data_IF_022495039209
#
_entry.id   IF_022495039209
#
_cell.length_a   1.000
_cell.length_b   1.000
_cell.length_c   1.000
_cell.angle_alpha   90.00
_cell.angle_beta   90.00
_cell.angle_gamma   90.00
#
_symmetry.space_group_name_H-M   'P 1'
#
loop_
_entity.id
_entity.type
_entity.pdbx_description
1 polymer ?
#
# COMPACT_ATOMS: atom_id res chain seq x y z
N UNK A 1 -16.44 -48.30 -36.31
CA UNK A 1 -17.04 -48.40 -35.04
C UNK A 1 -15.91 -47.55 -34.16
N UNK A 2 -16.53 -46.47 -33.67
CA UNK A 2 -15.78 -45.59 -32.90
C UNK A 2 -15.89 -46.16 -31.13
N UNK A 3 -15.27 -46.68 -30.70
CA UNK A 3 -15.66 -47.24 -29.15
C UNK A 3 -15.58 -46.03 -28.25
N UNK A 4 -16.82 -45.53 -26.89
CA UNK A 4 -16.39 -44.19 -26.53
C UNK A 4 -15.39 -43.78 -25.68
N UNK A 5 -15.00 -43.13 -25.81
CA UNK A 5 -13.85 -42.79 -24.58
C UNK A 5 -14.61 -41.79 -23.55
N UNK A 6 -14.50 -42.96 -22.80
CA UNK A 6 -14.80 -42.54 -21.07
C UNK A 6 -14.32 -40.79 -20.50
N UNK A 7 -15.02 -40.12 -20.59
CA UNK A 7 -14.88 -38.40 -20.17
C UNK A 7 -14.10 -39.07 -18.85
N UNK A 8 -13.09 -38.52 -18.57
CA UNK A 8 -12.21 -38.90 -16.99
C UNK A 8 -12.89 -37.64 -16.43
N UNK A 9 -13.36 -37.61 -15.17
CA UNK A 9 -13.53 -36.60 -14.02
C UNK A 9 -12.62 -35.49 -13.94
N UNK A 10 -13.13 -33.95 -13.99
CA UNK A 10 -12.62 -33.22 -13.95
C UNK A 10 -11.75 -34.17 -12.29
N UNK A 11 -10.43 -33.02 -12.06
CA UNK A 11 -9.08 -33.08 -11.51
C UNK A 11 -10.19 -32.61 -10.27
N UNK A 12 -10.25 -33.08 -8.42
CA UNK A 12 -10.90 -32.78 -7.81
C UNK A 12 -10.06 -31.02 -7.90
N UNK A 13 -10.85 -30.37 -7.70
CA UNK A 13 -10.70 -29.02 -7.26
C UNK A 13 -10.24 -29.63 -5.69
N UNK A 14 -9.47 -29.88 -4.89
CA UNK A 14 -8.66 -30.07 -4.14
C UNK A 14 -8.92 -28.54 -3.41
N UNK A 15 -10.20 -28.33 -2.81
CA UNK A 15 -10.61 -27.38 -1.42
C UNK A 15 -9.22 -27.31 -0.79
N UNK A 16 -8.14 -26.98 -1.21
CA UNK A 16 -7.14 -26.41 -0.36
C UNK A 16 -7.55 -26.20 1.06
N UNK A 17 -8.05 -26.83 1.76
CA UNK A 17 -8.29 -26.70 3.51
C UNK A 17 -7.51 -25.77 3.90
N UNK A 18 -6.98 -24.44 4.08
CA UNK A 18 -5.68 -23.78 4.48
C UNK A 18 -5.64 -24.55 6.31
N UNK A 19 -5.20 -25.12 6.06
CA UNK A 19 -5.14 -25.84 7.84
C UNK A 19 -4.05 -24.27 8.30
N UNK A 20 -5.04 -23.59 9.06
CA UNK A 20 -4.35 -22.68 10.32
C UNK A 20 -3.88 -23.18 11.56
N UNK A 21 -2.17 -23.41 10.64
CA UNK A 21 -1.02 -24.59 11.87
C UNK A 21 -0.26 -23.19 12.88
N UNK A 22 0.14 -23.49 13.79
CA UNK A 22 0.61 -22.66 14.33
C UNK A 22 1.86 -22.00 13.16
N UNK A 23 2.44 -22.79 12.79
CA UNK A 23 3.86 -22.22 11.47
C UNK A 23 3.21 -21.58 10.64
N UNK A 24 1.93 -21.50 10.01
CA UNK A 24 1.21 -20.84 8.65
C UNK A 24 0.98 -19.45 9.97
N UNK A 25 0.09 -19.38 10.78
CA UNK A 25 0.41 -18.23 11.62
C UNK A 25 1.71 -17.30 11.83
N UNK A 26 2.51 -18.19 12.10
CA UNK A 26 4.07 -17.60 12.34
C UNK A 26 4.89 -16.98 10.86
N UNK A 27 4.11 -17.64 10.19
CA UNK A 27 4.83 -17.09 8.68
C UNK A 27 3.63 -16.27 8.34
N UNK A 28 2.50 -16.12 8.26
CA UNK A 28 1.73 -15.34 7.76
C UNK A 28 2.56 -13.47 9.06
N UNK A 29 2.78 -13.94 10.07
CA UNK A 29 3.25 -12.54 10.88
C UNK A 29 4.27 -12.26 10.70
N UNK A 30 5.39 -13.20 9.86
CA UNK A 30 6.50 -12.22 9.44
C UNK A 30 6.64 -12.06 8.11
N UNK A 31 5.64 -12.24 7.43
CA UNK A 31 5.49 -11.86 5.98
C UNK A 31 4.89 -10.40 6.32
N UNK A 32 3.96 -10.15 6.74
CA UNK A 32 3.35 -8.74 7.49
C UNK A 32 4.44 -7.83 8.02
N UNK A 33 5.41 -8.68 9.39
CA UNK A 33 6.30 -7.60 9.32
C UNK A 33 7.27 -7.44 8.46
N UNK A 34 7.48 -8.14 7.63
CA UNK A 34 8.30 -7.50 6.73
C UNK A 34 7.89 -6.69 5.36
N UNK A 35 6.84 -6.67 5.07
CA UNK A 35 5.43 -5.68 4.39
C UNK A 35 5.87 -4.19 5.03
N UNK A 36 5.35 -4.67 6.45
CA UNK A 36 5.61 -2.67 7.55
C UNK A 36 6.59 -2.39 7.41
N UNK A 37 7.93 -3.04 7.41
CA UNK A 37 9.25 -2.40 7.42
C UNK A 37 9.54 -2.45 6.24
N UNK A 38 9.41 -2.36 5.38
CA UNK A 38 9.25 -2.61 3.48
C UNK A 38 8.35 -1.06 3.46
N UNK A 39 7.34 -1.27 4.22
CA UNK A 39 6.52 0.24 4.18
C UNK A 39 7.44 1.67 4.50
N UNK A 40 7.75 1.15 5.83
CA UNK A 40 8.50 2.59 6.73
C UNK A 40 10.06 2.37 5.73
N UNK A 41 10.76 1.77 5.64
CA UNK A 41 11.90 2.08 4.63
C UNK A 41 12.01 3.31 3.30
N UNK A 42 13.14 3.93 3.62
CA UNK A 42 13.18 4.85 2.56
C UNK A 42 13.90 4.38 1.46
N UNK A 43 13.69 4.20 0.21
CA UNK A 43 13.93 3.94 -1.32
C UNK A 43 14.89 5.17 -1.70
N UNK A 44 15.86 4.87 -2.92
CA UNK A 44 16.45 5.80 -3.82
C UNK A 44 15.10 6.93 -4.63
N UNK A 45 14.11 6.50 -4.30
CA UNK A 45 12.82 7.18 -5.34
C UNK A 45 12.01 8.30 -4.07
N UNK A 46 12.43 7.62 -2.80
CA UNK A 46 12.31 8.49 -1.41
C UNK A 46 12.84 9.13 -0.58
N UNK A 47 13.34 10.68 -0.93
CA UNK A 47 14.82 10.54 -0.22
C UNK A 47 13.61 11.88 0.81
N UNK A 48 12.41 12.15 0.81
CA UNK A 48 11.59 13.12 1.53
C UNK A 48 10.57 12.53 2.40
N UNK A 49 10.32 10.84 2.09
CA UNK A 49 9.07 11.15 2.60
C UNK A 49 9.07 9.11 2.49
N UNK A 50 8.30 8.09 3.78
CA UNK A 50 8.69 7.01 3.42
C UNK A 50 8.07 6.40 2.17
N UNK A 51 7.80 5.37 2.06
CA UNK A 51 7.51 4.23 0.52
C UNK A 51 5.88 4.95 0.67
N UNK A 52 5.50 4.09 1.47
CA UNK A 52 4.18 3.72 2.02
C UNK A 52 3.48 5.48 1.78
N UNK A 53 3.98 6.53 2.47
CA UNK A 53 3.32 8.43 1.92
C UNK A 53 3.29 8.70 0.51
N UNK A 54 4.35 8.25 0.12
CA UNK A 54 4.80 8.49 -1.33
C UNK A 54 3.84 7.68 -2.69
N UNK A 55 3.29 6.73 -2.26
CA UNK A 55 2.45 5.65 -2.62
C UNK A 55 0.70 6.11 -2.32
N UNK A 56 0.53 6.45 -1.29
CA UNK A 56 -0.54 7.33 -1.10
C UNK A 56 -0.74 8.41 -1.69
N UNK A 57 0.68 9.18 -2.13
CA UNK A 57 0.02 10.58 -2.49
C UNK A 57 0.07 9.96 -3.91
N UNK A 58 1.23 9.45 -4.93
CA UNK A 58 0.36 9.22 -6.09
C UNK A 58 -0.79 8.92 -6.46
N UNK A 59 -1.38 7.49 -5.49
CA UNK A 59 -2.58 7.36 -5.67
C UNK A 59 -3.83 8.28 -5.65
N UNK A 60 -3.43 9.44 -5.04
CA UNK A 60 -4.38 10.49 -4.98
C UNK A 60 -4.45 11.18 -5.74
N UNK A 61 -3.15 11.63 -6.57
CA UNK A 61 -2.98 12.59 -7.68
C UNK A 61 -3.62 12.11 -8.79
N UNK A 62 -3.58 10.12 -9.20
CA UNK A 62 -4.12 9.68 -10.14
C UNK A 62 -5.32 9.66 -9.84
N UNK A 63 -6.21 9.42 -8.51
CA UNK A 63 -7.90 9.56 -8.90
C UNK A 63 -8.10 11.08 -8.78
N UNK A 64 -7.70 12.15 -8.56
CA UNK A 64 -7.85 13.65 -8.99
C UNK A 64 -7.94 13.70 -10.30
N UNK A 65 -6.31 13.11 -10.74
CA UNK A 65 -6.58 13.03 -12.34
C UNK A 65 -7.66 12.32 -13.19
N UNK A 66 -8.22 11.13 -12.91
CA UNK A 66 -9.06 10.57 -13.69
C UNK A 66 -10.02 11.13 -13.16
N UNK A 67 -10.55 11.53 -12.21
CA UNK A 67 -11.85 12.13 -12.06
C UNK A 67 -12.19 13.53 -12.95
N UNK A 68 -10.77 14.51 -12.71
CA UNK A 68 -11.15 15.77 -13.36
C UNK A 68 -10.73 16.19 -14.97
N UNK A 69 -9.54 15.13 -15.19
CA UNK A 69 -8.93 14.59 -16.16
C UNK A 69 -7.58 16.15 -16.08
N UNK A 70 -7.55 16.81 -15.24
CA UNK A 70 -6.54 17.82 -15.13
C UNK A 70 -5.04 17.60 -15.15
N UNK A 71 -4.14 17.47 -15.89
CA UNK A 71 -2.91 17.19 -16.10
C UNK A 71 -2.35 16.85 -14.51
N UNK A 72 -1.26 15.70 -14.34
CA UNK A 72 -0.79 15.45 -13.29
C UNK A 72 0.24 16.67 -12.64
N UNK A 73 0.90 17.12 -13.04
CA UNK A 73 1.78 18.09 -12.64
C UNK A 73 0.94 19.49 -12.05
N UNK A 74 -0.54 19.89 -12.78
CA UNK A 74 -1.48 20.83 -11.99
C UNK A 74 -1.98 20.38 -10.44
N UNK A 75 -2.15 19.11 -10.62
CA UNK A 75 -2.55 18.07 -9.39
C UNK A 75 -1.73 18.47 -8.52
N UNK A 76 -0.57 17.67 -8.88
CA UNK A 76 0.59 17.82 -7.75
C UNK A 76 0.88 19.50 -7.21
N UNK A 77 0.64 20.28 -7.91
CA UNK A 77 1.19 21.58 -7.60
C UNK A 77 -0.06 22.14 -6.57
N UNK A 78 -1.68 22.10 -6.77
CA UNK A 78 -2.70 22.16 -5.88
C UNK A 78 -2.39 21.87 -4.57
N UNK A 79 -1.95 20.51 -4.64
CA UNK A 79 -2.31 19.67 -3.57
C UNK A 79 -1.24 19.66 -2.64
N UNK A 80 0.26 20.43 -2.90
CA UNK A 80 1.48 21.19 -2.31
C UNK A 80 0.80 22.20 -1.95
N UNK A 81 0.30 22.83 -2.47
CA UNK A 81 -0.54 24.74 -2.36
C UNK A 81 -0.99 24.31 -1.04
N UNK A 82 -2.04 23.15 -1.11
CA UNK A 82 -3.17 22.93 0.08
C UNK A 82 -2.53 22.62 1.32
N UNK A 83 -1.16 21.81 1.24
CA UNK A 83 -0.61 21.12 2.15
C UNK A 83 0.39 22.08 3.05
N UNK A 84 0.81 23.25 2.32
CA UNK A 84 1.81 24.43 2.76
C UNK A 84 0.25 24.86 3.58
N UNK A 85 -0.77 24.95 3.18
CA UNK A 85 -1.57 25.80 3.86
C UNK A 85 -2.02 25.55 5.50
N UNK A 86 -1.64 23.98 5.39
CA UNK A 86 -1.57 23.49 6.62
C UNK A 86 -0.71 23.33 7.47
N UNK A 87 0.81 24.33 7.23
CA UNK A 87 1.96 24.05 7.70
C UNK A 87 1.69 24.29 9.45
N UNK A 88 1.07 25.30 9.72
CA UNK A 88 0.37 25.56 11.16
C UNK A 88 0.25 24.16 12.21
N UNK A 89 -0.68 23.70 11.41
CA UNK A 89 -1.38 22.64 11.90
C UNK A 89 0.00 21.36 11.75
N UNK A 90 0.43 21.55 10.95
CA UNK A 90 1.50 19.96 10.89
C UNK A 90 2.58 20.21 12.14
N UNK A 91 2.82 21.66 12.11
CA UNK A 91 4.00 22.09 13.42
C UNK A 91 3.71 22.08 15.00
N UNK A 92 2.19 22.05 15.25
CA UNK A 92 1.37 21.72 16.55
C UNK A 92 1.10 20.05 16.22
N UNK A 93 1.25 19.39 15.36
CA UNK A 93 1.37 17.83 15.67
C UNK A 93 2.63 17.42 16.15
N UNK A 94 3.43 17.82 15.25
CA UNK A 94 4.78 17.39 15.73
C UNK A 94 5.25 17.76 16.81
N UNK A 95 5.64 19.27 17.52
CA UNK A 95 5.54 19.34 18.78
C UNK A 95 5.16 18.74 19.67
N UNK A 96 3.91 18.39 19.47
CA UNK A 96 3.15 17.56 20.42
C UNK A 96 3.89 15.91 20.71
N UNK A 97 4.17 15.54 19.55
CA UNK A 97 4.72 14.03 18.90
C UNK A 97 6.11 13.74 19.30
N UNK A 98 7.45 15.11 19.36
CA UNK A 98 8.19 15.47 19.63
C UNK A 98 8.45 16.41 20.83
N UNK A 99 8.11 16.33 22.01
CA UNK A 99 8.07 16.92 23.01
C UNK A 99 10.00 17.10 23.35
N UNK A 100 10.41 18.35 22.94
CA UNK A 100 11.32 18.93 22.97
C UNK A 100 12.23 18.37 24.55
N UNK A 101 13.23 17.78 24.48
CA UNK A 101 13.81 17.64 25.79
C UNK A 101 14.68 18.79 25.75
N UNK A 102 14.03 19.65 26.38
CA UNK A 102 14.95 21.01 27.27
C UNK A 102 15.14 20.34 28.43
#
# INVERSE_FOLDING_TARGET
MAGPQRMAPPPDDEDDDIEVTPETIARDRKRRQAEEKAAQAMTRRSWYTRSAVADAFQAAVDDIHHSTRAPKHEVVAALLEAAVGQSARVERTLSKAHPSHK
#
